data_IF_663626714845
#
_entry.id   IF_663626714845
#
_cell.length_a   1.000
_cell.length_b   1.000
_cell.length_c   1.000
_cell.angle_alpha   90.00
_cell.angle_beta   90.00
_cell.angle_gamma   90.00
#
_symmetry.space_group_name_H-M   'P 1'
#
loop_
_entity.id
_entity.type
_entity.pdbx_description
1 polymer ?
#
# COMPACT_ATOMS: atom_id res chain seq x y z
N UNK A 1 -7.42 3.40 -25.67
CA UNK A 1 -8.57 2.52 -25.83
C UNK A 1 -8.53 1.01 -26.54
N UNK A 2 -8.31 -0.22 -26.48
CA UNK A 2 -8.09 -0.81 -27.08
C UNK A 2 -9.60 -1.86 -27.37
N UNK A 3 -9.66 -1.99 -28.49
CA UNK A 3 -10.56 -2.29 -29.37
C UNK A 3 -10.90 -4.34 -29.64
N UNK A 4 -11.19 -5.06 -28.84
CA UNK A 4 -11.02 -6.55 -29.15
C UNK A 4 -12.36 -7.07 -29.24
N UNK A 5 -12.71 -8.07 -30.31
CA UNK A 5 -13.85 -9.15 -30.21
C UNK A 5 -13.91 -9.81 -29.00
N UNK A 6 -15.13 -9.95 -29.01
CA UNK A 6 -15.58 -10.96 -27.95
C UNK A 6 -14.77 -12.44 -27.87
N UNK A 7 -14.61 -12.96 -29.29
CA UNK A 7 -13.67 -14.34 -29.60
C UNK A 7 -12.00 -14.17 -29.06
N UNK A 8 -11.55 -12.57 -29.39
CA UNK A 8 -10.12 -12.40 -28.87
C UNK A 8 -10.09 -12.23 -27.24
N UNK A 9 -11.12 -11.58 -27.21
CA UNK A 9 -11.31 -11.47 -25.44
C UNK A 9 -11.27 -12.84 -24.61
N UNK A 10 -11.96 -13.90 -25.27
CA UNK A 10 -12.12 -14.89 -24.65
C UNK A 10 -10.50 -16.12 -24.79
N UNK A 11 -10.02 -15.59 -25.56
CA UNK A 11 -8.40 -16.02 -25.73
C UNK A 11 -7.10 -15.66 -24.56
N UNK A 12 -7.51 -14.08 -24.22
CA UNK A 12 -6.61 -13.78 -23.79
C UNK A 12 -7.12 -13.04 -22.62
N UNK A 13 -8.11 -13.36 -22.21
CA UNK A 13 -8.97 -12.77 -21.33
C UNK A 13 -8.24 -12.64 -19.94
N UNK A 14 -7.19 -13.46 -19.23
CA UNK A 14 -6.61 -13.04 -18.21
C UNK A 14 -5.62 -11.48 -18.39
N UNK A 15 -5.04 -11.66 -19.70
CA UNK A 15 -3.93 -10.66 -19.87
C UNK A 15 -4.49 -9.01 -20.09
N UNK A 16 -5.52 -9.43 -20.68
CA UNK A 16 -6.66 -7.92 -20.48
C UNK A 16 -6.75 -7.57 -19.95
N UNK A 17 -7.26 -8.60 -18.36
CA UNK A 17 -7.36 -8.25 -17.29
C UNK A 17 -6.37 -7.28 -16.45
N UNK A 18 -5.33 -8.15 -16.67
CA UNK A 18 -4.01 -7.28 -16.29
C UNK A 18 -3.37 -6.15 -16.81
N UNK A 19 -4.10 -5.91 -17.93
CA UNK A 19 -3.57 -4.59 -18.79
C UNK A 19 -4.90 -3.69 -18.32
N UNK A 20 -6.25 -4.03 -17.92
CA UNK A 20 -6.84 -3.37 -17.08
C UNK A 20 -6.72 -2.49 -15.48
N UNK A 21 -6.05 -3.92 -14.86
CA UNK A 21 -5.38 -3.48 -13.94
C UNK A 21 -4.60 -2.69 -13.32
N UNK A 22 -4.01 -2.42 -14.48
CA UNK A 22 -2.29 -1.67 -14.81
C UNK A 22 -2.84 -0.04 -15.44
N UNK A 23 -4.48 0.14 -15.56
CA UNK A 23 -5.02 1.41 -15.83
C UNK A 23 -5.63 1.47 -17.36
N UNK A 24 -5.31 0.26 -18.30
CA UNK A 24 -5.59 0.58 -19.57
C UNK A 24 -7.43 0.39 -19.48
N UNK A 25 -8.23 0.81 -21.02
CA UNK A 25 -9.48 0.45 -21.14
C UNK A 25 -9.75 -0.29 -22.26
N UNK A 26 -10.40 -1.34 -21.89
CA UNK A 26 -10.73 -2.05 -23.06
C UNK A 26 -11.95 -1.91 -23.59
N UNK A 27 -12.13 -2.23 -25.00
CA UNK A 27 -13.79 -2.25 -25.30
C UNK A 27 -14.21 -3.61 -26.03
N UNK A 28 -15.10 -4.79 -25.50
CA UNK A 28 -15.45 -5.21 -26.15
C UNK A 28 -16.41 -5.61 -27.32
N UNK A 29 -16.30 -6.12 -28.26
CA UNK A 29 -17.61 -6.19 -28.51
C UNK A 29 -18.14 -7.30 -29.46
N UNK A 30 -19.11 -7.15 -28.74
CA UNK A 30 -20.16 -8.70 -29.05
C UNK A 30 -21.71 -8.72 -29.69
N UNK A 31 -21.87 -9.23 -31.15
CA UNK A 31 -22.93 -9.14 -31.81
C UNK A 31 -23.36 -7.42 -31.82
N UNK A 32 -22.82 -6.52 -32.25
CA UNK A 32 -23.62 -5.38 -32.11
C UNK A 32 -23.18 -4.33 -30.73
N UNK A 33 -22.81 -5.15 -29.72
CA UNK A 33 -22.80 -4.42 -28.71
C UNK A 33 -21.35 -4.11 -27.92
N UNK A 34 -21.47 -3.14 -27.27
CA UNK A 34 -19.73 -2.71 -26.85
C UNK A 34 -19.94 -2.88 -25.59
N UNK A 35 -18.93 -3.86 -24.80
CA UNK A 35 -18.71 -4.08 -23.11
C UNK A 35 -17.41 -3.17 -23.51
N UNK A 36 -17.70 -1.98 -22.18
CA UNK A 36 -15.89 -1.54 -21.59
C UNK A 36 -15.98 -2.19 -20.42
N UNK A 37 -14.13 -2.62 -20.51
CA UNK A 37 -14.00 -3.12 -19.52
C UNK A 37 -12.83 -2.03 -18.90
N UNK A 38 -13.05 -1.70 -17.33
CA UNK A 38 -12.10 -0.47 -16.70
C UNK A 38 -11.97 -1.06 -15.42
N UNK A 39 -10.46 -0.27 -14.83
CA UNK A 39 -10.46 -0.86 -13.71
C UNK A 39 -11.72 -0.05 -12.27
N UNK A 40 -12.27 0.08 -11.77
CA UNK A 40 -13.35 0.39 -10.67
C UNK A 40 -12.37 1.35 -10.24
N UNK A 41 -12.59 2.80 -10.27
CA UNK A 41 -12.26 4.23 -9.09
C UNK A 41 -11.87 3.23 -8.06
N UNK A 42 -10.59 3.16 -7.77
CA UNK A 42 -10.44 2.47 -6.51
C UNK A 42 -10.62 3.85 -5.69
N UNK A 43 -11.43 4.49 -4.49
CA UNK A 43 -10.86 5.69 -3.46
C UNK A 43 -9.54 5.80 -3.19
N UNK A 44 -8.94 6.59 -3.86
CA UNK A 44 -8.12 7.10 -2.86
C UNK A 44 -7.83 7.65 -1.95
N UNK A 45 -8.64 6.74 -1.03
CA UNK A 45 -8.19 6.59 0.43
C UNK A 45 -6.83 6.53 0.94
N UNK A 46 -5.40 6.82 0.74
CA UNK A 46 -4.40 6.40 1.49
C UNK A 46 -5.50 5.79 3.55
N UNK A 47 -4.80 4.12 2.92
CA UNK A 47 -5.28 4.30 4.67
C UNK A 47 -4.47 5.22 5.73
N UNK A 48 -5.70 6.15 6.28
CA UNK A 48 -4.96 7.17 7.20
C UNK A 48 -3.93 6.30 8.03
N UNK A 49 -2.85 5.89 8.35
CA UNK A 49 -2.25 5.63 9.27
C UNK A 49 -2.40 5.99 10.62
N UNK A 50 -2.71 5.11 11.52
CA UNK A 50 -4.13 5.45 12.61
C UNK A 50 -2.72 6.55 12.89
N UNK A 51 -3.45 7.27 13.62
CA UNK A 51 -2.83 8.09 14.77
C UNK A 51 -2.21 7.49 15.90
N UNK A 52 -1.11 7.46 15.97
CA UNK A 52 -0.31 6.43 17.46
C UNK A 52 -0.17 7.68 18.14
N UNK A 53 -0.01 8.99 18.19
CA UNK A 53 0.63 9.88 18.86
C UNK A 53 0.10 9.72 20.59
N UNK A 54 -1.20 9.55 20.63
CA UNK A 54 -1.89 9.09 21.97
C UNK A 54 -1.57 8.27 22.67
N UNK A 55 -0.99 6.92 22.45
CA UNK A 55 -1.08 5.26 22.70
C UNK A 55 0.05 5.68 23.61
N UNK A 56 0.76 6.46 23.55
CA UNK A 56 2.36 6.16 24.84
C UNK A 56 2.83 8.02 25.30
N UNK A 57 2.63 7.85 26.49
CA UNK A 57 2.32 9.54 27.28
C UNK A 57 3.36 9.03 28.62
N UNK A 58 4.98 9.00 27.72
CA UNK A 58 6.18 9.11 28.34
C UNK A 58 7.00 10.11 28.76
N UNK A 59 7.40 11.02 29.64
CA UNK A 59 8.53 12.00 29.28
C UNK A 59 9.44 11.79 28.13
N UNK A 60 9.77 12.85 27.20
CA UNK A 60 10.96 12.98 26.48
C UNK A 60 10.97 11.66 25.14
N UNK A 61 9.47 11.74 24.90
CA UNK A 61 9.05 10.69 23.40
C UNK A 61 9.92 11.09 22.70
N UNK A 62 10.20 12.56 22.26
CA UNK A 62 10.60 13.15 21.16
C UNK A 62 11.74 12.87 20.85
N UNK A 63 12.73 12.25 22.23
CA UNK A 63 13.90 12.26 22.45
C UNK A 63 14.31 10.54 22.24
N UNK A 64 13.24 10.05 21.90
CA UNK A 64 13.43 8.28 22.20
C UNK A 64 14.60 7.90 21.21
N UNK A 65 15.35 8.66 20.15
CA UNK A 65 16.02 8.28 19.25
C UNK A 65 17.40 8.39 19.72
N UNK A 66 17.49 9.29 21.04
CA UNK A 66 18.92 9.69 22.14
C UNK A 66 19.27 8.85 22.98
N UNK A 67 18.53 8.00 23.57
CA UNK A 67 18.61 7.24 24.63
C UNK A 67 18.30 5.90 24.12
N UNK A 68 19.00 4.80 24.61
CA UNK A 68 19.17 3.04 24.50
C UNK A 68 19.05 2.38 25.99
N UNK A 69 18.49 1.31 25.74
CA UNK A 69 18.75 0.52 26.75
C UNK A 69 20.22 0.00 26.94
N UNK A 70 20.60 -0.25 28.00
CA UNK A 70 22.21 -1.35 28.45
C UNK A 70 21.56 -1.91 29.09
N UNK A 71 21.99 -3.50 29.13
CA UNK A 71 22.26 -4.26 30.49
C UNK A 71 23.22 -3.73 31.51
N UNK A 72 23.51 -3.58 32.85
CA UNK A 72 23.72 -3.46 33.34
C UNK A 72 24.70 -5.12 34.02
N UNK A 73 25.40 -4.76 34.44
CA UNK A 73 26.11 -5.85 35.16
C UNK A 73 25.56 -6.78 36.59
N UNK A 74 24.67 -5.96 36.99
CA UNK A 74 23.72 -6.51 37.61
C UNK A 74 22.17 -7.38 37.33
N UNK A 75 22.63 -7.05 35.95
CA UNK A 75 21.02 -7.72 34.95
C UNK A 75 20.12 -6.65 34.70
N UNK A 76 20.10 -5.57 35.16
CA UNK A 76 18.75 -4.49 35.22
C UNK A 76 19.23 -3.72 34.27
N UNK A 77 17.89 -3.12 33.44
CA UNK A 77 18.04 -2.59 32.53
C UNK A 77 18.24 -0.88 33.02
N UNK A 78 19.54 -0.45 32.29
CA UNK A 78 19.86 1.11 32.81
C UNK A 78 19.38 2.10 31.45
N UNK A 79 18.65 3.06 31.03
CA UNK A 79 19.09 3.85 30.55
C UNK A 79 20.26 4.53 30.36
N UNK A 80 20.94 4.71 29.31
CA UNK A 80 22.12 5.10 28.25
C UNK A 80 21.89 6.02 27.72
N UNK A 81 22.05 7.27 27.08
CA UNK A 81 22.07 8.76 26.43
C UNK A 81 23.39 8.10 25.47
N UNK A 82 22.16 7.74 24.51
CA UNK A 82 23.69 7.11 23.41
C UNK A 82 23.76 8.80 22.41
N UNK A 83 24.94 9.13 23.02
CA UNK A 83 26.02 10.66 22.23
C UNK A 83 25.54 10.09 20.64
N UNK A 84 25.21 10.73 19.57
CA UNK A 84 25.65 10.66 19.00
C UNK A 84 27.24 10.24 17.91
N UNK A 85 27.81 9.54 17.37
CA UNK A 85 28.99 9.49 17.13
C UNK A 85 28.57 10.90 16.07
#
# INVERSE_FOLDING_TARGET
MKRVTASDARKDWFRLLDEVAAGAVVSIERGGRTILLQRAPQPKGREAVPDYSGLIRAPNVEDADRWSWEWGPEGDLEPSDRAAP
#
